data_IF_608396863544
#
_entry.id   IF_608396863544
#
_cell.length_a   1.000
_cell.length_b   1.000
_cell.length_c   1.000
_cell.angle_alpha   90.00
_cell.angle_beta   90.00
_cell.angle_gamma   90.00
#
_symmetry.space_group_name_H-M   'P 1'
#
loop_
_entity.id
_entity.type
_entity.pdbx_description
1 polymer ?
#
# COMPACT_ATOMS: atom_id res chain seq x y z
N UNK A 1 29.48 -15.39 22.43
CA UNK A 1 28.77 -14.28 21.59
C UNK A 1 28.57 -14.68 20.07
N UNK A 2 27.38 -14.64 20.18
CA UNK A 2 27.01 -14.88 18.56
C UNK A 2 26.46 -14.17 17.94
N UNK A 3 26.82 -13.13 16.75
CA UNK A 3 26.03 -12.19 15.89
C UNK A 3 24.53 -12.74 15.40
N UNK A 4 23.46 -12.64 15.67
CA UNK A 4 22.51 -13.06 15.17
C UNK A 4 22.28 -11.58 13.49
N UNK A 5 22.49 -12.48 12.33
CA UNK A 5 22.19 -11.07 11.43
C UNK A 5 20.62 -11.77 11.13
N UNK A 6 19.95 -10.82 11.48
CA UNK A 6 18.14 -10.64 11.47
C UNK A 6 18.24 -11.00 9.90
N UNK A 7 17.52 -12.10 9.74
CA UNK A 7 16.96 -12.29 8.41
C UNK A 7 16.07 -11.06 8.24
N UNK A 8 15.66 -11.06 6.53
CA UNK A 8 15.09 -9.92 5.93
C UNK A 8 13.66 -10.76 5.96
N UNK A 9 12.36 -9.81 6.22
CA UNK A 9 11.22 -10.50 6.08
C UNK A 9 11.07 -10.51 4.22
N UNK A 10 10.59 -11.76 3.86
CA UNK A 10 10.19 -11.82 2.54
C UNK A 10 9.39 -11.49 2.46
N UNK A 11 9.09 -10.93 1.18
CA UNK A 11 7.44 -10.03 0.81
C UNK A 11 6.46 -11.23 0.87
N UNK A 12 5.49 -10.31 1.70
CA UNK A 12 3.91 -11.66 1.52
C UNK A 12 3.43 -11.37 -0.14
N UNK A 13 3.94 -10.68 -0.86
CA UNK A 13 2.67 -10.58 -2.40
C UNK A 13 3.47 -12.16 -2.82
N UNK A 14 3.47 -13.02 -2.12
CA UNK A 14 3.70 -14.53 -2.80
C UNK A 14 2.73 -15.16 -2.58
N UNK A 15 1.36 -14.96 -3.35
CA UNK A 15 0.51 -15.30 -3.69
C UNK A 15 0.14 -15.51 -5.18
N UNK A 16 1.09 -15.21 -6.46
CA UNK A 16 1.06 -14.97 -7.57
C UNK A 16 1.42 -16.74 -8.28
N UNK A 17 0.64 -17.11 -8.90
CA UNK A 17 1.21 -18.48 -9.21
C UNK A 17 2.53 -19.02 -10.30
N UNK A 18 2.84 -19.81 -9.45
CA UNK A 18 4.55 -19.57 -10.09
C UNK A 18 4.42 -20.49 -11.43
N UNK A 19 4.14 -19.89 -12.52
CA UNK A 19 4.88 -20.37 -13.48
C UNK A 19 5.88 -18.97 -14.39
N UNK A 20 6.76 -20.20 -14.17
CA UNK A 20 7.84 -19.47 -15.05
C UNK A 20 8.70 -18.63 -14.95
N UNK A 21 9.43 -18.82 -13.20
CA UNK A 21 10.58 -17.68 -13.26
C UNK A 21 12.17 -17.91 -13.40
N UNK A 22 12.16 -16.97 -14.88
CA UNK A 22 12.94 -16.63 -15.27
C UNK A 22 14.24 -15.58 -14.41
N UNK A 23 15.50 -16.00 -14.22
CA UNK A 23 16.21 -14.86 -12.77
C UNK A 23 15.72 -13.84 -13.84
N UNK A 24 15.77 -12.98 -13.02
CA UNK A 24 15.26 -11.31 -13.34
C UNK A 24 16.16 -10.56 -12.64
N UNK A 25 16.56 -10.10 -14.19
CA UNK A 25 17.98 -8.67 -14.93
C UNK A 25 18.35 -7.98 -13.10
N UNK A 26 19.97 -8.41 -12.18
CA UNK A 26 20.55 -7.42 -11.27
C UNK A 26 20.23 -6.02 -11.79
N UNK A 27 19.88 -5.54 -10.69
CA UNK A 27 20.53 -4.07 -10.99
C UNK A 27 21.13 -3.61 -9.72
N UNK A 28 21.48 -2.91 -9.40
CA UNK A 28 22.68 -1.87 -8.38
C UNK A 28 21.67 -0.31 -8.29
N UNK A 29 21.55 -0.14 -7.16
CA UNK A 29 20.94 1.45 -6.66
C UNK A 29 22.48 1.29 -5.73
N UNK A 30 22.97 2.76 -5.84
CA UNK A 30 23.83 3.18 -5.21
C UNK A 30 23.40 4.48 -4.52
N UNK A 31 22.77 4.96 -3.41
CA UNK A 31 22.45 6.23 -2.99
C UNK A 31 22.26 5.98 -1.34
N UNK A 32 22.20 7.55 -1.23
CA UNK A 32 21.76 7.33 0.38
C UNK A 32 20.55 6.85 0.68
N UNK A 33 20.24 6.11 1.85
CA UNK A 33 19.12 5.37 2.55
C UNK A 33 17.87 6.22 2.18
N UNK A 34 18.83 7.86 3.58
CA UNK A 34 17.84 8.53 3.52
C UNK A 34 17.53 9.76 2.64
N UNK A 35 17.89 9.43 1.21
CA UNK A 35 17.72 10.70 0.11
C UNK A 35 16.37 10.04 -0.24
N UNK A 36 15.35 10.98 -0.46
CA UNK A 36 14.27 10.80 -1.39
C UNK A 36 14.05 10.52 -2.65
N UNK A 37 15.07 10.91 -3.48
CA UNK A 37 15.04 10.95 -4.29
C UNK A 37 16.21 9.00 -4.56
N UNK A 38 16.69 8.90 -4.01
CA UNK A 38 17.34 7.36 -3.79
C UNK A 38 16.13 6.15 -3.77
N UNK A 39 15.00 6.74 -2.66
CA UNK A 39 13.71 6.13 -2.24
C UNK A 39 12.73 5.49 -3.63
N UNK A 40 12.84 6.74 -4.08
CA UNK A 40 11.89 7.27 -5.46
C UNK A 40 12.03 5.99 -6.40
N UNK A 41 13.64 5.92 -6.61
CA UNK A 41 14.10 5.28 -7.46
C UNK A 41 13.81 3.61 -6.96
N UNK A 42 14.41 3.17 -5.30
CA UNK A 42 14.12 2.19 -4.81
C UNK A 42 12.91 1.42 -5.30
N UNK A 43 11.40 2.20 -4.80
CA UNK A 43 10.26 1.78 -4.76
C UNK A 43 10.11 1.56 -6.62
N UNK A 44 10.23 2.65 -7.43
CA UNK A 44 10.39 2.25 -8.55
C UNK A 44 10.80 0.92 -9.44
N UNK A 45 11.66 0.26 -9.15
CA UNK A 45 12.68 -0.96 -9.04
C UNK A 45 11.85 -1.83 -8.58
N UNK A 46 11.19 -1.84 -7.65
CA UNK A 46 10.36 -2.83 -6.97
C UNK A 46 9.67 -3.52 -7.28
N UNK A 47 8.43 -2.64 -8.53
CA UNK A 47 7.28 -2.47 -9.12
C UNK A 47 8.21 -3.54 -10.41
N UNK A 48 9.51 -3.05 -10.72
CA UNK A 48 10.01 -3.89 -12.47
C UNK A 48 10.61 -5.35 -12.00
N UNK A 49 10.21 -6.00 -12.84
CA UNK A 49 10.82 -7.64 -13.04
C UNK A 49 12.50 -7.66 -12.91
N UNK A 50 12.94 -7.25 -11.90
CA UNK A 50 14.38 -6.68 -11.99
C UNK A 50 14.32 -7.18 -10.76
N UNK A 51 15.80 -7.92 -10.30
CA UNK A 51 16.28 -8.46 -8.71
C UNK A 51 17.21 -6.96 -8.41
N UNK A 52 16.80 -5.73 -7.42
CA UNK A 52 17.47 -4.79 -6.64
C UNK A 52 18.37 -5.49 -5.53
N UNK A 53 19.35 -4.70 -6.33
CA UNK A 53 20.46 -4.93 -5.20
C UNK A 53 21.06 -3.14 -4.83
N UNK A 54 20.55 -3.21 -3.64
CA UNK A 54 20.78 -1.57 -2.92
C UNK A 54 22.34 -1.73 -2.14
N UNK A 55 22.99 -0.53 -2.83
CA UNK A 55 24.20 -0.42 -2.04
C UNK A 55 24.01 0.88 -1.21
N UNK A 56 24.18 1.33 0.29
CA UNK A 56 23.93 2.49 0.84
C UNK A 56 24.94 3.15 0.57
N UNK A 57 25.57 4.22 -0.26
CA UNK A 57 26.61 5.28 -0.30
C UNK A 57 26.02 6.53 0.16
N UNK A 58 26.85 7.24 0.82
CA UNK A 58 26.89 9.03 0.82
C UNK A 58 27.52 9.62 -0.86
N UNK A 59 28.49 8.95 -1.05
CA UNK A 59 29.59 9.05 -1.98
C UNK A 59 29.99 7.65 -2.53
N UNK A 60 29.06 7.24 -3.93
CA UNK A 60 29.23 6.54 -4.39
C UNK A 60 31.34 6.29 -4.76
N UNK A 61 31.59 4.81 -4.53
CA UNK A 61 32.71 4.89 -4.74
C UNK A 61 33.24 4.55 -6.05
N UNK A 62 34.53 5.69 -7.13
CA UNK A 62 34.73 5.58 -7.93
C UNK A 62 33.80 5.46 -9.58
N UNK A 63 32.41 6.36 -9.46
CA UNK A 63 31.97 6.50 -10.56
C UNK A 63 32.22 7.61 -11.13
N UNK A 64 32.63 8.70 -10.18
CA UNK A 64 32.88 10.34 -10.46
C UNK A 64 31.37 10.96 -10.94
N UNK A 65 30.18 10.46 -9.81
CA UNK A 65 28.84 11.19 -9.86
C UNK A 65 28.61 11.56 -8.79
N UNK A 66 27.77 12.32 -8.72
CA UNK A 66 26.95 12.18 -7.30
C UNK A 66 26.20 11.40 -6.98
N UNK A 67 25.60 10.78 -6.21
CA UNK A 67 24.11 9.95 -5.65
C UNK A 67 22.81 10.76 -5.93
N UNK A 68 21.81 9.66 -6.44
CA UNK A 68 21.94 8.51 -6.62
C UNK A 68 22.63 8.10 -7.75
N UNK A 69 23.23 6.38 -7.94
CA UNK A 69 23.81 5.98 -9.20
C UNK A 69 23.19 4.64 -9.72
N UNK A 70 22.69 4.51 -10.42
CA UNK A 70 21.97 2.92 -11.03
C UNK A 70 22.76 2.28 -11.84
N UNK A 71 23.13 1.40 -11.82
CA UNK A 71 23.47 0.13 -12.76
C UNK A 71 23.60 -0.73 -13.19
N UNK A 72 23.07 -0.95 -14.20
CA UNK A 72 22.59 -2.24 -14.63
C UNK A 72 23.04 -2.93 -16.22
N UNK A 73 24.15 -4.02 -15.86
CA UNK A 73 25.44 -4.44 -16.80
C UNK A 73 26.58 -3.36 -16.88
N UNK A 74 26.33 -3.29 -18.16
CA UNK A 74 27.65 -1.98 -18.74
C UNK A 74 27.01 -0.67 -17.84
N UNK A 75 26.01 -0.34 -18.24
CA UNK A 75 25.52 1.22 -18.06
C UNK A 75 25.68 1.24 -16.70
N UNK A 76 25.62 2.73 -16.25
CA UNK A 76 25.55 3.66 -15.17
C UNK A 76 25.43 5.32 -15.86
N UNK A 77 24.27 5.06 -14.47
CA UNK A 77 23.35 6.23 -14.86
C UNK A 77 23.10 7.47 -13.58
N UNK A 78 23.10 8.07 -13.52
CA UNK A 78 22.92 9.28 -12.37
C UNK A 78 22.64 10.51 -12.87
N UNK A 79 22.17 11.10 -12.19
CA UNK A 79 21.09 12.42 -12.21
C UNK A 79 19.99 12.58 -11.53
N UNK A 80 19.22 13.80 -12.02
CA UNK A 80 17.64 13.88 -11.34
C UNK A 80 16.98 12.93 -11.46
N UNK A 81 16.04 12.64 -10.32
CA UNK A 81 15.01 11.95 -10.33
C UNK A 81 13.85 11.57 -11.58
N UNK A 82 13.99 12.76 -12.29
CA UNK A 82 12.84 12.44 -13.89
C UNK A 82 13.95 11.76 -14.63
N UNK A 83 15.64 11.83 -14.59
CA UNK A 83 16.33 11.19 -15.57
C UNK A 83 16.60 9.81 -15.16
N UNK A 84 16.79 9.49 -14.27
CA UNK A 84 16.95 8.03 -13.73
C UNK A 84 15.13 7.14 -13.80
N UNK A 85 14.37 7.89 -13.04
CA UNK A 85 12.96 6.93 -14.01
C UNK A 85 13.08 6.86 -15.11
N UNK A 86 13.14 7.51 -16.12
CA UNK A 86 12.87 7.72 -17.76
C UNK A 86 13.90 6.92 -17.79
N UNK A 87 15.26 6.23 -17.02
CA UNK A 87 15.71 5.36 -17.86
C UNK A 87 15.03 3.97 -17.50
N UNK A 88 14.98 3.91 -16.39
CA UNK A 88 13.89 2.44 -15.87
C UNK A 88 12.77 2.14 -16.28
N UNK A 89 12.16 3.02 -16.94
CA UNK A 89 10.75 3.34 -17.82
C UNK A 89 11.41 2.31 -19.26
N UNK A 90 12.54 3.15 -19.57
CA UNK A 90 13.00 2.49 -21.29
C UNK A 90 13.87 1.37 -21.10
N UNK A 91 14.81 0.95 -19.82
CA UNK A 91 14.52 -0.50 -20.07
C UNK A 91 13.63 -1.64 -19.52
N UNK A 92 13.46 -1.08 -18.54
CA UNK A 92 12.18 -2.35 -17.90
C UNK A 92 10.50 -1.23 -18.10
N UNK A 93 9.86 -1.42 -19.30
CA UNK A 93 8.71 -0.77 -19.65
C UNK A 93 7.48 -1.24 -19.00
N UNK A 94 7.47 -2.68 -18.88
CA UNK A 94 6.28 -3.25 -17.83
C UNK A 94 6.85 -3.12 -16.36
N UNK A 95 5.73 -2.99 -15.31
CA UNK A 95 4.63 -2.55 -15.75
C UNK A 95 4.99 -1.23 -15.64
N UNK A 96 3.96 -0.01 -16.55
CA UNK A 96 4.42 1.71 -16.68
C UNK A 96 4.06 1.88 -15.29
N UNK A 97 5.05 3.30 -15.11
CA UNK A 97 5.45 3.87 -13.31
C UNK A 97 4.72 5.27 -14.02
N UNK A 98 4.25 6.03 -15.06
CA UNK A 98 3.70 6.86 -15.36
C UNK A 98 2.83 6.71 -16.06
N UNK A 99 1.80 7.70 -16.18
CA UNK A 99 0.52 8.03 -17.00
C UNK A 99 -0.25 9.80 -16.53
N UNK A 100 -0.27 9.82 -17.66
CA UNK A 100 -1.05 11.44 -18.10
C UNK A 100 -2.22 12.19 -17.39
N UNK A 101 -2.36 10.95 -15.85
CA UNK A 101 -3.58 11.33 -14.86
C UNK A 101 -3.19 12.16 -14.03
N UNK A 102 -3.75 13.17 -13.63
CA UNK A 102 -3.66 14.17 -12.57
C UNK A 102 -3.32 15.82 -12.95
N UNK A 103 -4.56 16.49 -13.37
CA UNK A 103 -4.29 17.96 -13.29
C UNK A 103 -3.59 18.21 -12.36
N UNK A 104 -2.57 19.86 -12.15
CA UNK A 104 -1.75 20.03 -11.10
C UNK A 104 -2.72 20.58 -10.08
N UNK A 105 -4.13 20.67 -11.01
CA UNK A 105 -5.05 21.58 -9.96
C UNK A 105 -6.22 20.86 -9.24
N UNK A 106 -5.99 19.53 -9.42
CA UNK A 106 -6.62 18.13 -8.65
C UNK A 106 -5.96 18.34 -6.74
N UNK A 107 -6.92 19.21 -5.84
CA UNK A 107 -6.52 19.13 -4.58
C UNK A 107 -5.32 17.70 -3.78
N UNK A 108 -4.52 18.41 -3.16
CA UNK A 108 -3.71 17.57 -2.59
C UNK A 108 -4.79 16.02 -1.83
N UNK A 109 -5.73 16.79 -1.15
CA UNK A 109 -6.20 15.78 -0.34
C UNK A 109 -7.32 14.73 -0.50
N UNK A 110 -7.96 15.18 -1.90
CA UNK A 110 -8.65 14.28 -3.15
C UNK A 110 -7.67 13.72 -3.54
N UNK A 111 -6.76 13.91 -3.79
CA UNK A 111 -5.25 13.05 -4.56
C UNK A 111 -5.02 11.83 -3.36
N UNK A 112 -5.25 12.17 -2.17
CA UNK A 112 -4.57 11.28 -1.41
C UNK A 112 -5.06 10.45 -0.75
N UNK A 113 -6.46 10.97 -0.56
CA UNK A 113 -7.66 9.92 -0.26
C UNK A 113 -8.19 9.28 -1.26
N UNK A 114 -8.01 9.17 -2.43
CA UNK A 114 -8.48 8.52 -3.88
C UNK A 114 -7.49 7.30 -3.86
N UNK A 115 -6.04 8.04 -3.26
CA UNK A 115 -5.01 6.94 -3.40
C UNK A 115 -5.12 5.64 -2.54
N UNK A 116 -5.93 5.95 -1.06
CA UNK A 116 -5.89 5.26 -0.25
C UNK A 116 -7.14 4.53 -0.17
N UNK A 117 -8.13 4.85 -0.88
CA UNK A 117 -9.20 4.05 -1.70
C UNK A 117 -8.44 3.17 -2.25
N UNK A 118 -7.98 3.32 -3.97
CA UNK A 118 -7.17 2.39 -4.04
C UNK A 118 -6.38 1.52 -3.09
N UNK A 119 -5.51 1.48 -2.92
CA UNK A 119 -4.89 0.47 -1.76
C UNK A 119 -5.79 -0.15 -1.23
N UNK A 120 -6.79 0.40 -0.29
CA UNK A 120 -8.16 -0.58 0.66
C UNK A 120 -8.17 -1.32 -0.56
N UNK A 121 -8.73 -0.87 -1.54
CA UNK A 121 -9.64 -1.84 -2.48
C UNK A 121 -8.91 -2.80 -2.89
N UNK A 122 -7.84 -2.42 -3.50
CA UNK A 122 -6.80 -3.70 -3.20
C UNK A 122 -6.33 -4.79 -2.66
N UNK A 123 -6.45 -4.37 -1.26
CA UNK A 123 -5.89 -5.37 -0.33
C UNK A 123 -7.60 -6.17 0.01
N UNK A 124 -8.46 -5.96 0.34
CA UNK A 124 -9.57 -6.50 0.04
C UNK A 124 -10.11 -7.38 -0.92
N UNK A 125 -9.71 -7.06 -1.83
CA UNK A 125 -9.57 -8.17 -3.48
C UNK A 125 -8.87 -9.60 -2.90
N UNK A 126 -7.17 -9.18 -2.87
CA UNK A 126 -5.97 -9.93 -2.26
C UNK A 126 -6.92 -10.71 -1.60
N UNK A 127 -7.41 -10.38 -0.20
CA UNK A 127 -7.99 -11.33 0.45
C UNK A 127 -9.29 -12.25 0.61
N UNK A 128 -10.12 -11.59 -0.55
CA UNK A 128 -11.43 -12.48 -0.76
C UNK A 128 -10.99 -13.49 -1.79
N UNK A 129 -9.93 -13.23 -2.49
CA UNK A 129 -9.02 -14.45 -3.42
C UNK A 129 -8.13 -15.35 -3.00
N UNK A 130 -7.76 -14.81 -1.69
CA UNK A 130 -7.17 -15.70 -1.22
C UNK A 130 -8.18 -16.36 0.32
N UNK A 131 -8.63 -16.12 0.36
CA UNK A 131 -9.86 -17.08 1.40
C UNK A 131 -10.49 -17.98 0.49
N UNK A 132 -11.23 -17.91 -0.68
CA UNK A 132 -11.74 -18.86 -2.06
C UNK A 132 -10.68 -19.56 -2.61
N UNK A 133 -9.79 -19.33 -2.39
CA UNK A 133 -8.71 -20.29 -2.44
C UNK A 133 -8.45 -21.09 -1.64
N UNK A 134 -8.07 -20.74 -0.16
CA UNK A 134 -7.94 -21.82 0.76
C UNK A 134 -9.20 -22.41 1.14
N UNK A 135 -10.57 -22.23 0.72
CA UNK A 135 -11.73 -23.04 1.28
C UNK A 135 -11.41 -23.56 -0.28
N UNK A 136 -11.25 -23.74 -1.30
CA UNK A 136 -11.24 -24.45 -2.43
C UNK A 136 -10.21 -25.51 -2.02
N UNK A 137 -9.45 -25.29 -1.62
CA UNK A 137 -8.31 -26.09 -1.23
C UNK A 137 -8.78 -26.89 0.07
N UNK A 138 -9.44 -26.63 0.57
CA UNK A 138 -10.04 -27.19 1.83
C UNK A 138 -9.00 -26.81 2.76
N UNK A 139 -8.06 -25.61 2.88
CA UNK A 139 -6.85 -25.71 3.60
C UNK A 139 -5.62 -26.42 3.81
N UNK A 140 -5.96 -27.65 2.31
CA UNK A 140 -4.59 -27.97 2.07
C UNK A 140 -3.50 -27.23 1.71
N UNK A 141 -2.25 -27.42 1.93
CA UNK A 141 -0.92 -26.31 1.51
C UNK A 141 -0.54 -26.81 -0.15
N UNK A 142 -0.76 -26.00 -1.18
CA UNK A 142 0.19 -26.43 -2.12
C UNK A 142 0.90 -27.41 -2.64
N UNK A 143 2.13 -27.67 -1.15
CA UNK A 143 3.27 -27.94 -1.02
C UNK A 143 4.08 -26.70 -1.42
N UNK A 144 3.73 -25.51 -1.23
CA UNK A 144 4.73 -24.36 -1.15
C UNK A 144 4.91 -23.95 -0.02
N UNK A 145 6.39 -24.56 0.22
CA UNK A 145 7.07 -24.30 1.52
C UNK A 145 6.92 -22.41 2.13
N UNK A 146 6.72 -21.81 1.51
CA UNK A 146 6.54 -20.42 1.73
C UNK A 146 5.12 -20.49 2.22
N UNK A 147 4.40 -21.13 2.16
CA UNK A 147 2.59 -20.83 2.57
C UNK A 147 2.64 -21.55 4.17
N UNK A 148 3.42 -22.38 4.38
CA UNK A 148 3.50 -23.70 5.20
C UNK A 148 2.39 -24.57 5.60
N UNK A 149 2.25 -24.97 6.43
CA UNK A 149 0.93 -25.54 6.97
C UNK A 149 -0.22 -24.77 7.02
N UNK A 150 -1.60 -25.37 7.15
CA UNK A 150 -2.79 -24.73 7.03
C UNK A 150 -2.72 -23.78 7.88
N UNK A 151 -2.89 -23.80 8.98
CA UNK A 151 -2.54 -23.05 10.60
C UNK A 151 -1.25 -22.13 10.43
N UNK A 152 -0.28 -22.14 9.75
CA UNK A 152 0.27 -21.33 9.48
C UNK A 152 -0.27 -20.34 8.20
N UNK A 153 -0.96 -20.94 7.72
CA UNK A 153 -1.79 -19.69 6.44
C UNK A 153 -2.73 -19.19 6.57
N UNK A 154 -3.38 -19.89 7.57
CA UNK A 154 -4.98 -18.57 8.43
C UNK A 154 -4.14 -17.73 9.49
N UNK A 155 -2.98 -17.87 9.58
CA UNK A 155 -2.26 -17.34 10.74
C UNK A 155 -1.57 -15.58 10.04
N UNK A 156 -1.61 -16.73 8.87
CA UNK A 156 -0.63 -15.35 7.88
C UNK A 156 -1.82 -14.38 7.38
N UNK A 157 -3.10 -15.09 7.14
CA UNK A 157 -3.96 -14.33 6.45
C UNK A 157 -4.74 -13.35 7.78
N UNK A 158 -4.93 -14.11 9.27
CA UNK A 158 -5.47 -13.26 10.31
C UNK A 158 -4.40 -11.78 10.26
N UNK A 159 -3.66 -11.88 9.82
CA UNK A 159 -2.37 -10.47 9.88
C UNK A 159 -2.08 -10.10 9.23
N UNK A 160 -2.61 -10.21 7.69
CA UNK A 160 -2.71 -9.55 6.64
C UNK A 160 -4.27 -8.72 6.60
N UNK A 161 -5.17 -9.41 7.06
CA UNK A 161 -6.58 -9.07 7.58
C UNK A 161 -6.75 -7.91 8.85
N UNK A 162 -5.63 -8.21 9.60
CA UNK A 162 -5.61 -6.98 10.99
C UNK A 162 -5.03 -6.04 10.84
N UNK A 163 -3.89 -5.92 9.36
CA UNK A 163 -3.36 -4.36 9.09
C UNK A 163 -3.89 -4.13 8.30
N UNK A 164 -4.57 -4.76 7.45
CA UNK A 164 -6.05 -4.06 6.62
C UNK A 164 -6.81 -3.43 7.68
N UNK A 165 -7.55 -3.99 8.23
CA UNK A 165 -8.51 -3.12 9.27
C UNK A 165 -7.79 -2.40 9.88
N UNK A 166 -6.58 -1.93 10.31
CA UNK A 166 -5.51 -0.92 10.77
C UNK A 166 -5.66 0.32 9.75
N UNK A 167 -5.50 0.28 8.68
CA UNK A 167 -5.60 0.61 7.20
C UNK A 167 -7.02 1.46 7.26
N UNK A 168 -7.79 0.75 7.12
CA UNK A 168 -9.44 1.23 7.11
C UNK A 168 -9.47 2.40 8.39
N UNK A 169 -9.32 1.38 9.25
CA UNK A 169 -9.55 2.39 10.72
C UNK A 169 -8.77 3.75 10.25
N UNK A 170 -7.50 4.03 10.48
CA UNK A 170 -6.77 5.25 9.90
C UNK A 170 -7.10 6.23 8.80
N UNK A 171 -7.57 5.53 8.25
CA UNK A 171 -8.21 5.79 6.65
C UNK A 171 -10.07 6.63 7.05
N UNK A 172 -10.76 5.99 7.56
CA UNK A 172 -12.16 6.79 8.31
C UNK A 172 -11.73 7.65 9.44
N UNK A 173 -10.75 7.54 10.27
CA UNK A 173 -10.52 8.40 10.92
C UNK A 173 -9.39 9.54 10.34
N UNK A 174 -9.22 9.94 9.35
CA UNK A 174 -8.68 10.63 8.79
C UNK A 174 -9.20 11.78 8.24
N UNK A 175 -10.54 10.57 7.53
CA UNK A 175 -11.49 11.78 7.08
C UNK A 175 -12.42 12.19 7.82
N UNK A 176 -12.98 11.60 9.30
CA UNK A 176 -13.68 12.40 9.84
C UNK A 176 -13.03 13.44 10.67
N UNK A 177 -11.83 13.44 10.50
CA UNK A 177 -11.22 14.69 11.58
C UNK A 177 -10.65 15.91 10.86
N UNK A 178 -10.40 15.46 9.53
CA UNK A 178 -9.64 16.47 8.56
C UNK A 178 -10.66 16.29 7.22
N UNK A 179 -11.01 15.66 6.18
CA UNK A 179 -11.64 15.52 4.83
C UNK A 179 -13.14 16.30 5.41
N UNK A 180 -14.08 15.77 6.33
CA UNK A 180 -15.66 15.65 6.57
C UNK A 180 -15.31 17.33 7.17
N UNK A 181 -14.83 17.81 8.13
CA UNK A 181 -15.08 18.96 8.92
C UNK A 181 -14.52 19.80 7.74
N UNK A 182 -13.93 20.00 6.82
CA UNK A 182 -13.48 20.75 5.61
C UNK A 182 -14.80 21.19 5.14
N UNK A 183 -15.52 19.74 4.42
CA UNK A 183 -17.01 19.94 3.95
C UNK A 183 -18.09 20.67 5.10
N UNK A 184 -18.14 20.28 5.78
CA UNK A 184 -19.66 20.50 6.98
C UNK A 184 -19.46 21.69 7.27
N UNK A 185 -18.04 22.34 7.06
CA UNK A 185 -17.57 23.97 6.88
C UNK A 185 -18.13 24.80 5.90
N UNK A 186 -18.11 23.77 4.54
CA UNK A 186 -18.46 24.69 3.35
C UNK A 186 -20.19 24.65 3.31
N UNK A 187 -20.74 23.87 3.70
CA UNK A 187 -22.26 23.16 4.05
C UNK A 187 -21.96 21.54 4.66
N UNK A 188 -23.33 22.20 5.70
CA UNK A 188 -23.72 21.29 7.51
C UNK A 188 -24.53 20.33 6.26
N UNK A 189 -24.00 18.91 6.75
CA UNK A 189 -24.75 17.74 6.48
C UNK A 189 -24.29 17.01 5.18
N UNK A 190 -23.31 17.70 4.56
CA UNK A 190 -22.49 16.77 3.27
C UNK A 190 -22.23 15.59 4.01
N UNK A 191 -21.50 15.22 4.93
CA UNK A 191 -20.84 13.87 5.33
C UNK A 191 -21.31 12.73 6.33
N UNK A 192 -23.02 13.30 6.42
CA UNK A 192 -23.57 12.36 7.55
C UNK A 192 -23.58 11.34 6.80
N UNK A 193 -24.01 10.90 5.40
CA UNK A 193 -24.22 9.25 5.10
C UNK A 193 -23.02 9.05 5.02
N UNK A 194 -21.98 9.04 4.76
CA UNK A 194 -20.55 8.77 5.00
C UNK A 194 -20.11 8.01 6.26
N UNK A 195 -20.60 9.15 7.30
CA UNK A 195 -20.41 9.03 8.69
C UNK A 195 -20.76 7.66 9.34
N UNK A 196 -22.50 7.36 8.80
CA UNK A 196 -23.10 6.59 8.80
C UNK A 196 -22.82 5.19 8.53
N UNK A 197 -21.90 5.53 7.36
CA UNK A 197 -21.41 4.24 6.63
C UNK A 197 -20.55 3.56 7.19
N UNK A 198 -19.31 4.23 7.93
CA UNK A 198 -18.61 4.00 8.72
C UNK A 198 -18.72 3.23 9.96
N UNK A 199 -19.98 4.19 10.61
CA UNK A 199 -20.44 3.36 11.90
C UNK A 199 -20.91 1.98 11.87
N UNK A 200 -21.72 1.44 10.61
CA UNK A 200 -22.33 0.46 10.02
C UNK A 200 -21.08 -0.56 9.40
N UNK A 201 -20.50 -0.39 8.56
CA UNK A 201 -19.06 -1.32 8.57
C UNK A 201 -18.30 -1.91 9.45
N UNK A 202 -18.20 -0.96 10.56
CA UNK A 202 -17.21 -1.25 12.09
C UNK A 202 -17.82 -2.54 12.29
N UNK A 203 -18.90 -3.02 13.11
CA UNK A 203 -19.27 -4.22 13.82
C UNK A 203 -19.00 -5.65 12.31
N UNK A 204 -19.00 -5.33 10.98
CA UNK A 204 -18.86 -6.03 9.82
C UNK A 204 -17.47 -6.71 9.73
N UNK A 205 -16.63 -5.71 10.02
CA UNK A 205 -15.27 -5.42 10.01
C UNK A 205 -14.71 -6.48 10.68
N UNK A 206 -15.47 -6.38 12.31
CA UNK A 206 -14.82 -6.73 13.77
C UNK A 206 -15.24 -7.99 13.50
N UNK A 207 -16.49 -8.58 13.14
CA UNK A 207 -17.11 -10.43 12.96
C UNK A 207 -16.01 -10.71 12.27
N UNK A 208 -15.88 -10.18 10.62
CA UNK A 208 -15.01 -10.83 10.33
C UNK A 208 -13.40 -11.40 10.83
N UNK A 209 -13.27 -10.59 11.92
CA UNK A 209 -12.04 -10.49 12.24
C UNK A 209 -12.25 -11.89 13.30
N UNK A 210 -13.51 -12.14 13.75
CA UNK A 210 -13.64 -13.12 15.20
C UNK A 210 -13.32 -14.41 14.19
N UNK A 211 -14.40 -14.01 13.00
CA UNK A 211 -14.47 -15.87 12.31
C UNK A 211 -12.75 -15.94 11.89
N UNK A 212 -12.22 -15.58 11.20
CA UNK A 212 -10.67 -15.61 11.03
C UNK A 212 -9.90 -16.24 12.27
N UNK A 213 -9.98 -15.54 13.46
CA UNK A 213 -9.73 -15.96 14.83
C UNK A 213 -10.31 -17.77 15.35
N UNK A 214 -11.40 -17.84 15.01
CA UNK A 214 -12.39 -18.93 15.09
C UNK A 214 -11.92 -20.40 14.10
N UNK A 215 -11.72 -19.87 12.83
CA UNK A 215 -10.66 -20.41 11.68
C UNK A 215 -9.22 -21.19 12.58
N UNK A 216 -8.76 -20.15 12.74
CA UNK A 216 -7.53 -20.61 13.62
C UNK A 216 -7.20 -21.04 14.47
N UNK A 217 -7.99 -21.63 15.33
CA UNK A 217 -8.15 -22.52 16.13
C UNK A 217 -8.91 -23.82 16.32
N UNK A 218 -9.71 -23.97 15.10
CA UNK A 218 -9.94 -25.30 14.43
C UNK A 218 -8.83 -26.19 13.61
N UNK A 219 -9.23 -27.70 13.90
CA UNK A 219 -8.35 -28.51 13.83
C UNK A 219 -8.68 -28.73 12.10
N UNK A 220 -8.05 -28.43 11.15
CA UNK A 220 -7.84 -28.27 9.79
C UNK A 220 -7.70 -30.00 9.35
N UNK A 221 -8.89 -29.77 8.29
CA UNK A 221 -8.97 -31.61 7.26
C UNK A 221 -10.24 -32.24 8.39
N UNK A 222 -10.86 -31.46 9.41
CA UNK A 222 -12.02 -31.78 9.91
C UNK A 222 -13.46 -30.79 8.88
N UNK A 223 -14.78 -31.69 9.24
CA UNK A 223 -16.04 -30.70 8.18
C UNK A 223 -16.43 -29.78 8.62
N UNK A 224 -16.15 -29.12 10.60
CA UNK A 224 -15.90 -27.86 10.87
C UNK A 224 -14.97 -26.95 10.32
N UNK A 225 -13.72 -27.40 10.39
CA UNK A 225 -13.01 -26.59 9.27
C UNK A 225 -13.33 -25.98 7.96
N UNK A 226 -13.87 -27.07 6.90
CA UNK A 226 -14.29 -26.72 6.11
C UNK A 226 -15.46 -25.43 6.27
N UNK A 227 -16.78 -25.90 6.64
CA UNK A 227 -17.82 -25.52 7.45
C UNK A 227 -17.49 -24.31 7.43
N UNK A 228 -16.08 -23.87 8.57
CA UNK A 228 -15.97 -22.41 8.53
C UNK A 228 -14.85 -21.95 7.85
N UNK A 229 -14.11 -22.34 6.71
CA UNK A 229 -13.64 -21.66 5.92
C UNK A 229 -14.56 -21.23 4.49
N UNK A 230 -15.68 -22.25 4.59
CA UNK A 230 -16.68 -22.07 3.42
C UNK A 230 -17.69 -20.78 3.38
N UNK A 231 -18.23 -20.37 5.01
CA UNK A 231 -18.59 -19.02 5.54
C UNK A 231 -17.55 -17.69 5.30
N UNK A 232 -16.46 -17.28 5.34
CA UNK A 232 -15.43 -16.89 5.35
C UNK A 232 -15.41 -15.98 3.69
N UNK A 233 -15.44 -16.53 2.60
CA UNK A 233 -15.19 -15.98 1.07
C UNK A 233 -16.77 -14.90 1.12
N UNK A 234 -17.86 -15.39 1.28
CA UNK A 234 -19.13 -14.53 1.38
C UNK A 234 -18.96 -13.12 2.06
N UNK A 235 -18.50 -13.22 3.52
CA UNK A 235 -18.71 -12.18 4.46
C UNK A 235 -17.70 -11.38 4.16
N UNK A 236 -16.27 -11.25 3.31
CA UNK A 236 -15.96 -10.17 2.28
C UNK A 236 -15.67 -9.91 1.26
N UNK A 237 -16.81 -11.07 0.61
CA UNK A 237 -17.50 -10.36 -0.31
C UNK A 237 -18.32 -9.25 -0.20
N UNK A 238 -19.08 -9.26 0.87
CA UNK A 238 -20.02 -8.07 1.49
C UNK A 238 -19.17 -6.78 1.36
N UNK A 239 -18.02 -7.22 2.72
CA UNK A 239 -17.25 -6.09 2.91
C UNK A 239 -16.60 -5.07 1.97
N UNK A 240 -16.09 -6.18 0.41
CA UNK A 240 -15.69 -5.52 -0.79
C UNK A 240 -16.88 -4.89 -1.27
N UNK A 241 -17.64 -5.58 -1.58
CA UNK A 241 -19.21 -4.43 -2.33
C UNK A 241 -19.39 -3.11 -1.47
N UNK A 242 -19.45 -3.35 0.44
CA UNK A 242 -19.63 -1.79 0.89
C UNK A 242 -18.04 -1.17 0.73
N UNK A 243 -17.04 -1.20 0.94
CA UNK A 243 -15.71 -0.22 0.31
C UNK A 243 -15.96 0.13 -0.84
N UNK A 244 -16.24 -0.65 -2.26
CA UNK A 244 -16.40 -0.19 -3.44
C UNK A 244 -17.56 0.93 -3.49
N UNK A 245 -18.78 0.69 -3.17
CA UNK A 245 -20.14 1.68 -2.91
C UNK A 245 -19.49 2.75 -2.43
N UNK A 246 -18.92 2.55 -0.87
CA UNK A 246 -18.96 3.72 -0.24
C UNK A 246 -17.95 4.61 -0.70
N UNK A 247 -16.36 4.18 -0.93
CA UNK A 247 -15.48 5.22 -2.30
C UNK A 247 -16.46 5.72 -3.25
N UNK A 248 -16.96 4.78 -3.95
CA UNK A 248 -17.37 5.32 -5.25
C UNK A 248 -18.20 6.03 -4.88
N UNK A 249 -18.59 6.56 -3.97
CA UNK A 249 -20.23 7.70 -3.79
C UNK A 249 -19.63 9.17 -3.17
N UNK A 250 -18.47 8.62 -2.63
CA UNK A 250 -17.16 9.88 -1.55
C UNK A 250 -16.54 10.34 -2.80
N UNK A 251 -15.89 9.58 -3.56
CA UNK A 251 -15.77 9.76 -5.14
C UNK A 251 -15.88 10.83 -5.94
N UNK A 252 -17.51 10.33 -6.17
CA UNK A 252 -18.35 10.93 -7.30
C UNK A 252 -18.77 12.30 -6.54
N UNK A 253 -19.30 12.32 -5.40
CA UNK A 253 -20.01 13.51 -4.46
C UNK A 253 -19.02 14.26 -3.85
N UNK A 254 -18.65 14.05 -2.42
CA UNK A 254 -17.70 14.33 -1.57
C UNK A 254 -16.66 15.09 -2.30
N UNK A 255 -15.30 14.36 -2.36
CA UNK A 255 -14.58 15.09 -3.11
C UNK A 255 -14.59 15.94 -4.65
N UNK A 256 -15.55 15.47 -5.36
CA UNK A 256 -15.84 16.21 -6.49
C UNK A 256 -16.16 17.84 -5.57
N UNK A 257 -17.26 17.83 -4.95
CA UNK A 257 -17.27 18.94 -3.68
C UNK A 257 -15.92 19.68 -3.45
N UNK A 258 -14.97 18.33 -2.92
CA UNK A 258 -13.98 19.35 -2.25
C UNK A 258 -12.76 20.11 -3.22
N UNK A 259 -12.81 19.32 -4.33
CA UNK A 259 -12.19 20.31 -5.68
C UNK A 259 -13.05 21.96 -6.06
N UNK A 260 -14.31 21.50 -5.39
CA UNK A 260 -15.13 22.91 -5.85
C UNK A 260 -14.83 24.16 -4.64
N UNK A 261 -14.30 23.22 -3.42
CA UNK A 261 -13.44 23.76 -2.35
C UNK A 261 -11.66 24.92 -2.76
N UNK A 262 -12.45 26.65 -3.24
CA UNK A 262 -11.03 27.15 -3.08
C UNK A 262 -9.91 27.53 -1.60
N UNK A 263 -9.53 26.24 -1.98
CA UNK A 263 -7.78 26.15 -0.75
C UNK A 263 -7.17 27.16 -1.28
N UNK A 264 -6.44 28.00 -0.71
CA UNK A 264 -4.92 28.11 -0.69
C UNK A 264 -4.34 27.05 -1.06
N UNK A 265 -2.74 27.54 -1.52
CA UNK A 265 -2.02 26.57 -1.80
C UNK A 265 -1.63 26.25 -0.75
N UNK A 266 -0.99 27.22 0.42
CA UNK A 266 -0.42 26.60 1.94
C UNK A 266 -1.42 25.73 2.54
N UNK A 267 -2.90 26.38 2.26
CA UNK A 267 -4.07 25.00 3.01
C UNK A 267 -3.46 23.84 2.06
N UNK A 268 -3.91 23.80 1.23
CA UNK A 268 -3.89 22.37 0.31
C UNK A 268 -2.25 21.63 1.05
N UNK A 269 -1.07 22.20 1.11
CA UNK A 269 -0.28 21.22 2.05
C UNK A 269 -0.12 21.53 3.37
N UNK A 270 -0.96 21.92 4.18
CA UNK A 270 -1.30 21.73 5.46
C UNK A 270 -2.34 21.38 5.62
N UNK A 271 -3.45 20.86 4.78
CA UNK A 271 -4.50 19.76 4.77
C UNK A 271 -3.76 18.42 4.53
N UNK A 272 -2.88 18.65 3.56
CA UNK A 272 -2.51 17.48 3.34
C UNK A 272 -1.19 16.57 4.87
N UNK A 273 -0.85 17.43 4.94
CA UNK A 273 0.40 17.28 6.26
C UNK A 273 -1.07 16.65 7.53
N UNK A 274 -2.22 16.97 7.41
CA UNK A 274 -3.26 17.00 9.03
C UNK A 274 -3.90 15.55 8.40
N UNK A 275 -3.69 15.15 6.81
CA UNK A 275 -3.86 13.56 6.80
C UNK A 275 -3.58 12.95 6.39
N UNK A 276 -1.45 12.87 6.71
CA UNK A 276 -0.15 12.29 6.96
C UNK A 276 -0.62 11.83 8.42
N UNK A 277 -0.64 13.01 8.92
CA UNK A 277 -0.67 12.92 10.65
C UNK A 277 -1.68 12.10 11.19
N UNK A 278 -2.79 12.13 10.17
CA UNK A 278 -4.02 11.27 11.10
C UNK A 278 -3.80 9.62 10.77
N UNK A 279 -3.03 9.37 9.87
CA UNK A 279 -3.04 7.93 9.56
C UNK A 279 -1.53 7.52 10.04
N UNK A 280 -1.65 7.45 11.70
CA UNK A 280 -0.43 7.28 12.13
C UNK A 280 0.11 5.95 11.98
N UNK A 281 -0.89 4.71 12.06
CA UNK A 281 -0.60 3.37 12.03
C UNK A 281 0.04 2.76 10.19
N UNK A 282 -0.91 4.02 9.60
CA UNK A 282 -0.34 3.32 8.06
C UNK A 282 0.79 3.62 7.47
N UNK A 283 1.08 5.47 8.32
CA UNK A 283 2.26 5.99 7.85
C UNK A 283 3.62 5.78 8.86
N UNK A 284 3.02 4.79 9.94
CA UNK A 284 4.10 4.17 10.46
C UNK A 284 4.52 2.60 10.21
N UNK A 285 4.20 1.70 10.88
CA UNK A 285 4.63 0.10 10.40
C UNK A 285 4.02 -0.34 9.56
N UNK A 286 3.05 0.42 9.10
CA UNK A 286 1.92 -0.07 7.76
C UNK A 286 2.45 0.28 6.02
N UNK A 287 3.55 1.31 6.37
CA UNK A 287 3.51 1.93 4.93
C UNK A 287 4.24 1.17 3.95
N UNK A 288 5.16 0.29 4.47
CA UNK A 288 5.14 -0.86 3.02
C UNK A 288 3.78 -2.05 2.76
N UNK A 289 2.62 -2.19 3.84
CA UNK A 289 1.75 -2.86 3.14
C UNK A 289 0.44 -1.86 2.71
N UNK A 290 0.39 -0.61 3.04
CA UNK A 290 -0.29 0.26 2.28
C UNK A 290 0.37 0.47 0.84
N UNK A 291 1.59 0.44 0.79
CA UNK A 291 2.13 0.88 -0.54
C UNK A 291 2.21 0.07 -1.78
N UNK A 292 2.42 -1.62 -1.17
CA UNK A 292 1.83 -2.75 -1.53
C UNK A 292 0.15 -3.03 -2.31
N UNK A 293 -0.59 -2.62 -2.17
CA UNK A 293 -2.35 -2.18 -2.09
C UNK A 293 -2.33 -1.17 -3.49
N UNK A 294 -0.96 -0.34 -3.72
CA UNK A 294 -1.15 0.21 -5.13
C UNK A 294 -0.11 -0.16 -5.93
N UNK A 295 -0.88 0.00 -7.66
CA UNK A 295 0.08 -0.36 -8.84
C UNK A 295 1.08 1.01 -9.17
N UNK A 296 2.21 0.10 -9.81
CA UNK A 296 3.19 1.27 -9.71
C UNK A 296 2.82 2.95 -9.73
N UNK A 297 2.41 3.07 -10.65
CA UNK A 297 2.11 4.65 -10.83
C UNK A 297 1.44 5.05 -9.83
N UNK A 298 0.52 4.64 -8.74
CA UNK A 298 -0.53 5.16 -7.69
C UNK A 298 0.62 4.94 -6.60
N UNK A 299 1.76 4.22 -6.16
CA UNK A 299 2.60 4.09 -5.76
C UNK A 299 3.48 5.46 -5.77
N UNK A 300 3.63 5.40 -7.20
CA UNK A 300 4.92 6.95 -7.61
C UNK A 300 3.70 8.05 -7.04
N UNK A 301 2.90 8.47 -7.15
CA UNK A 301 2.07 9.45 -7.03
C UNK A 301 2.14 9.82 -5.41
N UNK A 302 1.75 8.49 -4.61
CA UNK A 302 1.83 8.69 -3.06
C UNK A 302 3.07 9.22 -3.01
N UNK A 303 4.17 8.89 -2.98
CA UNK A 303 5.57 9.28 -2.98
C UNK A 303 5.90 10.45 -3.17
N UNK A 304 5.02 10.90 -4.17
CA UNK A 304 5.31 12.38 -4.54
C UNK A 304 4.12 13.63 -3.89
N UNK A 305 3.73 13.06 -3.33
CA UNK A 305 2.40 13.72 -2.20
C UNK A 305 3.26 14.12 -0.88
N UNK A 306 3.79 12.23 -0.30
CA UNK A 306 4.41 12.35 0.71
C UNK A 306 5.67 13.67 0.76
N UNK A 307 6.39 13.86 -0.34
CA UNK A 307 7.41 14.35 -0.56
C UNK A 307 7.22 15.77 -0.73
N UNK A 308 5.85 16.59 -0.71
CA UNK A 308 5.38 17.69 -0.45
C UNK A 308 4.90 18.52 0.57
N UNK A 309 5.06 16.99 1.78
CA UNK A 309 4.89 17.41 3.37
C UNK A 309 5.95 18.34 3.70
N UNK A 310 5.36 19.10 4.65
CA UNK A 310 5.93 20.51 5.31
C UNK A 310 7.23 19.80 5.95
N UNK A 311 6.64 18.68 6.77
CA UNK A 311 7.59 17.65 8.13
C UNK A 311 8.27 17.12 7.31
N UNK A 312 9.59 16.65 7.02
CA UNK A 312 10.70 16.64 6.39
C UNK A 312 11.17 15.21 7.23
N UNK A 313 11.53 15.24 8.67
CA UNK A 313 11.61 13.96 8.96
C UNK A 313 10.53 13.07 9.36
N UNK A 314 9.05 12.83 9.23
CA UNK A 314 8.25 12.05 8.94
C UNK A 314 8.37 11.89 7.55
N UNK A 315 8.68 12.63 6.40
CA UNK A 315 9.00 12.05 5.09
C UNK A 315 10.33 10.98 5.04
N UNK A 316 10.93 11.12 5.93
CA UNK A 316 12.75 10.75 5.82
C UNK A 316 12.29 9.19 6.58
N UNK A 317 10.86 9.14 7.47
CA UNK A 317 10.75 7.98 8.42
C UNK A 317 9.72 6.86 7.21
N UNK A 318 9.01 7.97 6.92
CA UNK A 318 8.13 6.60 5.83
C UNK A 318 9.16 6.28 4.28
N UNK A 319 9.96 6.92 3.94
CA UNK A 319 10.52 6.31 2.90
C UNK A 319 11.77 5.13 3.22
N UNK A 320 12.22 5.23 4.69
CA UNK A 320 12.53 4.14 5.42
C UNK A 320 12.34 2.90 5.06
N UNK A 321 11.00 3.07 5.72
CA UNK A 321 10.41 1.67 6.07
C UNK A 321 9.94 1.20 4.69
N UNK A 322 9.99 1.35 3.32
CA UNK A 322 9.30 1.47 2.21
C UNK A 322 10.27 0.22 1.55
N UNK A 323 11.51 -0.32 2.19
CA UNK A 323 12.06 -2.06 2.20
C UNK A 323 12.65 -2.28 3.44
#
# INVERSE_FOLDING_TARGET
MGNCFKTLNESTAEIVPSDFAKPSPAVRLYGSPTSSDTSHIRVALLYKPVSLQFIPSQTPPNFGFEAPVLQYGSDLISGSRATMLRYVETEFPNPPLMSSWGDETTPLVVRVTVLQHRSVTWHVERLVRWAEDMWRRGGKSRGDPVLGSPRMEVRKFEKNYSQLLEVMLDHAQMEEKIVFPILEKADRGLTKAANEEHARDLPIMNGIKEDIKAIGVLDSGTPVYQEALSGLPPRLKTLQKHCREHFKEEERHLLSLMEAIELSKEQHVKVLDQCLDAMHGTHSHLFRFFIEGLVPRDAMQYLDLISRSSDQDRVLSMLNMIV
#
